data_IF_497244308948
#
_entry.id   IF_497244308948
#
_cell.length_a   1.000
_cell.length_b   1.000
_cell.length_c   1.000
_cell.angle_alpha   90.00
_cell.angle_beta   90.00
_cell.angle_gamma   90.00
#
_symmetry.space_group_name_H-M   'P 1'
#
loop_
_entity.id
_entity.type
_entity.pdbx_description
1 polymer ?
#
# COMPACT_ATOMS: atom_id res chain seq x y z
N UNK A 1 -25.22 -3.90 11.24
CA UNK A 1 -23.84 -3.31 10.63
C UNK A 1 -24.09 -2.42 9.56
N UNK A 2 -23.19 -1.11 10.08
CA UNK A 2 -23.15 0.20 9.37
C UNK A 2 -22.77 0.09 7.91
N UNK A 3 -23.01 -0.14 6.54
CA UNK A 3 -22.38 -0.13 5.50
C UNK A 3 -21.46 1.49 5.72
N UNK A 4 -20.11 1.33 5.27
CA UNK A 4 -19.23 2.66 5.13
C UNK A 4 -19.64 2.99 3.96
N UNK A 5 -19.90 4.35 3.75
CA UNK A 5 -19.89 5.78 2.85
C UNK A 5 -18.85 5.55 1.89
N UNK A 6 -18.65 5.73 0.74
CA UNK A 6 -18.10 6.41 0.18
C UNK A 6 -17.54 7.85 0.33
N UNK A 7 -16.38 8.28 0.73
CA UNK A 7 -15.82 9.61 1.01
C UNK A 7 -15.82 10.36 -0.13
N UNK A 8 -13.91 9.55 -1.27
CA UNK A 8 -13.45 10.56 -1.85
C UNK A 8 -13.62 9.28 -2.97
N UNK A 9 -13.41 9.54 -4.20
CA UNK A 9 -12.58 8.38 -5.26
C UNK A 9 -11.53 9.56 -5.83
N UNK A 10 -10.16 9.07 -6.08
CA UNK A 10 -8.82 9.68 -5.98
C UNK A 10 -8.29 8.48 -7.31
N UNK A 11 -8.11 9.22 -8.49
CA UNK A 11 -7.46 8.32 -9.74
C UNK A 11 -5.81 8.87 -9.14
N UNK A 12 -5.05 7.33 -9.13
CA UNK A 12 -3.79 7.72 -9.12
C UNK A 12 -2.61 8.16 -10.40
N UNK A 13 -2.14 9.00 -9.53
CA UNK A 13 -1.08 10.79 -10.95
C UNK A 13 0.12 9.53 -11.13
N UNK A 14 0.30 9.73 -12.25
CA UNK A 14 1.88 9.64 -12.34
C UNK A 14 2.65 9.94 -12.02
N UNK A 15 3.46 9.78 -11.35
CA UNK A 15 4.95 9.74 -10.57
C UNK A 15 6.34 9.07 -11.26
N UNK A 16 7.16 9.99 -10.87
CA UNK A 16 8.75 9.15 -10.92
C UNK A 16 9.31 9.01 -9.56
N UNK A 17 9.59 7.85 -9.44
CA UNK A 17 10.51 7.32 -8.55
C UNK A 17 12.04 6.67 -8.83
N UNK A 18 12.48 6.76 -7.43
CA UNK A 18 13.78 5.94 -7.81
C UNK A 18 14.45 6.90 -8.70
N UNK A 19 15.38 5.43 -9.70
CA UNK A 19 16.37 6.14 -10.32
C UNK A 19 15.56 6.91 -11.58
N UNK A 20 14.68 6.44 -12.02
CA UNK A 20 13.32 6.97 -13.08
C UNK A 20 12.48 6.20 -13.18
N UNK A 21 12.50 5.45 -12.50
CA UNK A 21 11.08 4.47 -12.24
C UNK A 21 9.61 5.07 -12.85
N UNK A 22 8.73 4.83 -13.49
CA UNK A 22 7.56 5.74 -13.69
C UNK A 22 6.49 4.62 -13.46
N UNK A 23 5.57 5.02 -11.98
CA UNK A 23 4.55 4.40 -11.06
C UNK A 23 3.11 5.36 -11.21
N UNK A 24 2.14 4.91 -10.37
CA UNK A 24 0.92 5.75 -10.36
C UNK A 24 0.79 5.34 -8.77
N UNK A 25 0.90 6.81 -8.65
CA UNK A 25 0.97 7.36 -6.82
C UNK A 25 -0.63 7.62 -6.29
N UNK A 26 -1.17 6.59 -6.10
CA UNK A 26 -2.47 6.66 -5.34
C UNK A 26 -2.95 7.86 -4.04
N UNK A 27 -1.34 8.12 -3.48
CA UNK A 27 -1.83 8.79 -2.00
C UNK A 27 -0.48 9.04 -1.37
N UNK A 28 0.17 10.00 -1.12
CA UNK A 28 1.21 10.11 -0.18
C UNK A 28 1.23 11.27 0.17
N UNK A 29 2.26 12.07 0.05
CA UNK A 29 2.82 13.85 1.03
C UNK A 29 1.29 14.77 1.06
N UNK A 30 1.10 14.83 2.20
CA UNK A 30 -0.03 15.82 2.00
C UNK A 30 -1.33 14.80 2.52
N UNK A 31 -1.51 13.75 2.73
CA UNK A 31 -2.77 13.41 2.80
C UNK A 31 -2.41 12.42 4.29
N UNK A 32 -1.90 12.59 4.90
CA UNK A 32 -1.67 11.45 6.55
C UNK A 32 -2.35 11.31 7.10
N UNK A 33 -3.45 12.57 7.18
CA UNK A 33 -4.56 12.40 8.25
C UNK A 33 -5.90 11.84 7.51
N UNK A 34 -5.96 11.75 6.35
CA UNK A 34 -6.99 10.79 5.68
C UNK A 34 -6.80 9.00 5.64
N UNK A 35 -5.11 8.53 5.57
CA UNK A 35 -5.29 7.53 5.38
C UNK A 35 -4.25 7.02 6.43
N UNK A 36 -3.97 7.94 7.62
CA UNK A 36 -3.13 7.19 8.80
C UNK A 36 -4.40 5.85 9.20
N UNK A 37 -2.98 4.96 9.56
CA UNK A 37 -1.62 5.07 9.53
C UNK A 37 -1.13 4.92 8.36
N UNK A 38 -1.28 4.86 7.22
CA UNK A 38 -0.81 4.76 6.17
C UNK A 38 -0.30 5.95 5.29
N UNK A 39 0.85 5.56 4.80
CA UNK A 39 1.56 7.19 4.34
C UNK A 39 1.47 7.20 2.86
N UNK A 40 1.26 6.06 1.75
CA UNK A 40 2.33 6.42 0.82
C UNK A 40 1.77 4.69 0.06
N UNK A 41 0.53 5.35 -1.22
CA UNK A 41 0.45 3.54 -1.78
C UNK A 41 0.70 4.21 -3.48
N UNK A 42 1.61 3.06 -4.11
CA UNK A 42 2.35 2.90 -5.41
C UNK A 42 1.65 2.04 -5.95
N UNK A 43 1.48 1.84 -7.49
CA UNK A 43 1.10 1.29 -7.72
C UNK A 43 2.21 1.22 -9.36
N UNK A 44 3.39 0.52 -9.03
CA UNK A 44 4.00 0.19 -9.86
C UNK A 44 4.62 -0.93 -11.12
N UNK A 45 2.93 -1.10 -11.72
CA UNK A 45 2.98 -1.94 -12.55
C UNK A 45 2.93 -1.27 -14.24
N UNK A 46 3.80 -2.11 -14.52
CA UNK A 46 4.39 -1.43 -16.09
C UNK A 46 4.88 -2.20 -17.41
N UNK A 47 3.97 -2.07 -17.99
CA UNK A 47 4.90 -3.38 -19.33
C UNK A 47 6.28 -2.82 -20.22
N UNK A 48 6.57 -2.12 -19.78
CA UNK A 48 7.98 -1.27 -20.68
C UNK A 48 8.88 -0.90 -20.06
N UNK A 49 10.00 -2.24 -19.74
CA UNK A 49 11.05 -2.26 -19.28
C UNK A 49 11.83 -1.04 -18.97
N UNK A 50 12.20 -0.25 -20.04
CA UNK A 50 12.44 0.60 -19.97
C UNK A 50 11.98 1.94 -18.79
N UNK A 51 10.90 2.05 -18.27
CA UNK A 51 10.52 2.57 -17.57
C UNK A 51 10.14 2.18 -16.02
N UNK A 52 10.93 0.94 -16.01
CA UNK A 52 11.68 0.66 -14.21
C UNK A 52 12.49 -0.03 -13.99
N UNK A 53 13.33 -0.53 -14.87
CA UNK A 53 14.35 -1.28 -15.01
C UNK A 53 15.91 -0.56 -14.57
N UNK A 54 15.28 0.67 -14.51
CA UNK A 54 16.70 1.98 -13.31
C UNK A 54 16.10 1.64 -11.42
N UNK A 55 15.15 1.42 -11.37
CA UNK A 55 15.18 0.49 -9.92
C UNK A 55 14.95 1.22 -8.83
N UNK A 56 15.15 1.12 -7.93
CA UNK A 56 15.52 1.85 -6.60
C UNK A 56 16.78 1.58 -6.08
N UNK A 57 17.85 2.32 -6.59
CA UNK A 57 19.14 2.22 -5.62
C UNK A 57 19.46 2.37 -4.31
N UNK A 58 20.34 2.17 -3.89
CA UNK A 58 20.69 1.99 -2.70
C UNK A 58 20.09 3.35 -1.86
N UNK A 59 19.03 3.49 -0.71
CA UNK A 59 18.54 4.34 -0.25
C UNK A 59 17.94 4.16 0.99
N UNK A 60 18.05 5.34 1.73
CA UNK A 60 17.68 5.01 4.11
C UNK A 60 16.10 4.49 4.00
N UNK A 61 15.58 4.05 4.75
CA UNK A 61 14.46 4.17 5.39
C UNK A 61 14.57 4.00 6.86
N UNK A 62 13.74 4.84 7.35
CA UNK A 62 13.42 5.31 9.41
C UNK A 62 12.10 5.54 9.71
N UNK A 63 11.52 4.96 10.59
CA UNK A 63 10.04 5.32 11.29
C UNK A 63 8.82 4.71 10.25
N UNK A 64 9.26 3.62 9.71
CA UNK A 64 8.10 2.90 8.64
C UNK A 64 8.45 1.59 8.31
N UNK A 65 7.21 1.09 8.16
CA UNK A 65 7.17 -0.36 7.25
C UNK A 65 6.59 0.23 6.22
N UNK A 66 7.17 -0.90 5.25
CA UNK A 66 7.18 -1.08 3.65
C UNK A 66 6.82 -1.84 3.40
N UNK A 67 5.94 -2.25 2.40
CA UNK A 67 5.32 -3.46 2.25
C UNK A 67 5.14 -3.59 0.52
N UNK A 68 6.05 -4.69 -0.16
CA UNK A 68 6.16 -4.72 -1.33
C UNK A 68 5.11 -5.84 -1.61
N UNK A 69 4.22 -5.81 -3.25
CA UNK A 69 3.37 -6.86 -3.03
C UNK A 69 3.39 -7.15 -4.79
N UNK A 70 4.16 -8.04 -5.14
CA UNK A 70 4.18 -8.41 -6.50
C UNK A 70 3.49 -9.08 -7.21
N UNK A 71 2.75 -8.80 -8.41
CA UNK A 71 1.89 -9.52 -9.15
C UNK A 71 2.27 -10.12 -10.50
N UNK A 72 3.12 -9.32 -10.98
CA UNK A 72 4.13 -10.11 -12.02
C UNK A 72 5.12 -10.00 -12.08
N UNK A 73 6.98 -10.55 -12.36
CA UNK A 73 8.00 -10.21 -12.71
C UNK A 73 8.66 -10.28 -11.17
N UNK A 74 9.60 -9.86 -10.95
CA UNK A 74 11.08 -9.95 -10.07
C UNK A 74 11.12 -8.99 -9.28
N UNK A 75 11.31 -8.84 -7.83
CA UNK A 75 12.07 -7.41 -8.07
C UNK A 75 13.80 -8.26 -6.73
N UNK A 76 14.58 -7.99 -6.95
CA UNK A 76 15.88 -8.05 -6.69
C UNK A 76 15.84 -7.63 -5.15
N UNK A 77 16.75 -7.53 -3.86
CA UNK A 77 16.39 -7.02 -2.81
C UNK A 77 17.92 -7.48 -2.54
N UNK A 78 18.50 -5.95 -1.54
CA UNK A 78 19.38 -6.26 -0.72
C UNK A 78 19.60 -5.00 -0.07
N UNK A 79 20.03 -5.13 1.34
CA UNK A 79 20.08 -4.36 2.43
C UNK A 79 21.24 -3.94 3.04
N UNK A 80 21.93 -3.39 4.13
CA UNK A 80 22.50 -2.58 4.93
C UNK A 80 23.12 -3.88 6.37
N UNK A 81 22.03 -4.81 6.35
CA UNK A 81 22.20 -5.93 7.19
C UNK A 81 22.37 -7.20 6.81
N UNK A 82 22.82 -7.29 5.19
CA UNK A 82 23.82 -8.20 4.83
C UNK A 82 22.33 -9.27 3.77
N UNK A 83 21.17 -8.96 3.97
CA UNK A 83 20.12 -9.50 3.61
C UNK A 83 19.84 -9.03 1.88
N UNK A 84 20.11 -10.61 1.11
CA UNK A 84 19.75 -10.45 -0.35
C UNK A 84 18.73 -11.42 -0.46
N UNK A 85 17.84 -11.29 -1.38
CA UNK A 85 16.89 -11.93 -2.05
C UNK A 85 15.67 -11.49 -3.44
N UNK A 86 15.24 -12.25 -3.71
CA UNK A 86 13.97 -11.76 -4.87
C UNK A 86 12.72 -12.32 -4.32
N UNK A 87 11.89 -11.40 -4.78
CA UNK A 87 10.09 -11.26 -4.61
C UNK A 87 9.66 -11.63 -5.98
N UNK A 88 9.25 -12.87 -6.05
CA UNK A 88 8.32 -13.12 -7.68
C UNK A 88 6.39 -12.81 -7.51
N UNK A 89 6.22 -13.21 -8.12
CA UNK A 89 4.36 -12.99 -8.84
C UNK A 89 4.01 -13.93 -7.28
N UNK A 90 2.93 -12.82 -6.90
CA UNK A 90 2.57 -13.56 -5.74
C UNK A 90 2.93 -13.37 -4.54
N UNK A 91 4.22 -13.15 -4.40
CA UNK A 91 5.19 -13.08 -3.13
C UNK A 91 4.90 -11.20 -2.03
N UNK A 92 5.19 -11.52 -1.04
CA UNK A 92 4.69 -10.16 -0.13
C UNK A 92 5.85 -10.03 0.64
N UNK A 93 6.71 -8.99 0.62
CA UNK A 93 7.81 -8.22 1.79
C UNK A 93 7.79 -7.53 2.52
N UNK A 94 7.39 -7.64 3.94
CA UNK A 94 7.20 -6.74 4.60
C UNK A 94 8.37 -6.41 5.64
N UNK A 95 9.31 -5.18 5.04
CA UNK A 95 10.01 -4.43 6.37
C UNK A 95 9.79 -3.45 6.70
N UNK A 96 9.91 -3.39 8.30
CA UNK A 96 10.31 -2.71 9.67
C UNK A 96 11.58 -2.22 9.26
N UNK A 97 11.27 -1.32 9.02
CA UNK A 97 12.19 -0.34 8.64
C UNK A 97 13.15 0.79 10.06
N UNK A 98 12.19 0.51 11.20
CA UNK A 98 12.33 0.60 12.19
C UNK A 98 14.17 2.30 12.33
N UNK A 99 13.91 1.70 13.18
CA UNK A 99 15.89 2.65 13.52
C UNK A 99 16.47 2.94 12.51
N UNK A 100 16.36 2.23 11.25
CA UNK A 100 17.08 2.82 10.00
C UNK A 100 17.53 1.38 9.24
N UNK A 101 17.43 1.54 7.97
CA UNK A 101 18.00 0.47 7.12
C UNK A 101 18.32 1.54 5.67
N UNK A 102 19.66 0.58 5.32
CA UNK A 102 19.28 1.25 3.84
C UNK A 102 19.72 -0.13 3.01
N UNK A 103 18.69 0.27 1.89
CA UNK A 103 18.45 -1.46 1.11
C UNK A 103 18.48 -0.54 -0.40
N UNK A 104 17.97 -1.68 -1.32
CA UNK A 104 17.81 -1.15 -2.81
C UNK A 104 16.74 -2.20 -3.22
N UNK A 105 16.31 -2.01 -4.27
CA UNK A 105 15.34 -2.97 -5.12
C UNK A 105 15.24 -2.94 -6.18
N UNK A 106 15.48 -3.86 -7.44
CA UNK A 106 15.66 -3.71 -8.51
C UNK A 106 14.89 -4.63 -9.28
N UNK A 107 13.58 -4.09 -10.40
CA UNK A 107 12.62 -5.01 -10.52
C UNK A 107 12.94 -5.25 -11.95
N UNK A 108 12.56 -6.29 -12.21
CA UNK A 108 12.79 -7.10 -13.22
C UNK A 108 11.72 -7.75 -13.83
N UNK A 109 11.38 -7.36 -15.03
CA UNK A 109 9.91 -7.95 -15.61
C UNK A 109 9.72 -9.79 -15.92
N UNK A 110 8.48 -9.78 -16.30
CA UNK A 110 8.47 -11.59 -16.44
C UNK A 110 8.92 -11.51 -18.17
N UNK A 111 8.41 -12.71 -18.70
CA UNK A 111 8.71 -13.07 -20.57
C UNK A 111 8.14 -12.09 -21.29
N UNK A 112 6.93 -11.46 -20.50
CA UNK A 112 6.32 -10.14 -21.63
C UNK A 112 6.79 -9.08 -21.31
N UNK A 113 7.80 -8.98 -20.66
CA UNK A 113 8.11 -7.69 -20.16
C UNK A 113 7.21 -6.70 -18.77
N UNK A 114 6.05 -7.91 -18.26
CA UNK A 114 5.82 -7.22 -16.93
C UNK A 114 5.77 -6.96 -16.06
N UNK A 115 6.17 -6.01 -15.55
CA UNK A 115 6.33 -5.73 -14.04
C UNK A 115 5.61 -4.92 -13.27
N UNK A 116 4.17 -5.84 -11.96
CA UNK A 116 3.06 -5.52 -12.08
C UNK A 116 3.03 -5.78 -10.24
N UNK A 117 3.10 -4.76 -9.54
CA UNK A 117 3.15 -4.71 -8.11
C UNK A 117 2.47 -3.43 -7.04
N UNK A 118 2.62 -3.50 -5.82
CA UNK A 118 2.34 -2.52 -5.28
C UNK A 118 3.54 -1.73 -3.89
N UNK A 119 3.19 -0.80 -3.57
CA UNK A 119 4.37 -0.28 -2.61
C UNK A 119 3.52 0.43 -1.65
N UNK A 120 3.37 -0.11 -0.66
CA UNK A 120 2.58 0.66 0.51
C UNK A 120 3.20 1.08 1.85
N UNK A 121 3.42 2.05 2.56
CA UNK A 121 4.00 2.44 3.17
C UNK A 121 3.23 2.90 4.54
N UNK A 122 3.33 2.05 5.78
CA UNK A 122 2.42 1.95 6.93
C UNK A 122 3.69 2.80 8.00
N UNK A 123 2.98 3.84 8.44
CA UNK A 123 3.72 4.34 9.98
C UNK A 123 3.81 3.73 10.91
N UNK A 124 5.32 3.47 11.49
CA UNK A 124 5.20 3.16 13.00
C UNK A 124 5.37 4.29 14.20
N UNK A 125 4.21 4.07 15.24
CA UNK A 125 4.08 4.55 16.22
C UNK A 125 5.36 4.78 17.11
N UNK A 126 4.99 6.10 17.27
CA UNK A 126 6.50 6.87 18.26
C UNK A 126 7.42 5.98 19.37
N UNK A 127 6.48 5.20 19.55
CA UNK A 127 7.58 4.03 20.63
C UNK A 127 8.13 2.84 19.92
N UNK A 128 7.67 3.01 19.01
CA UNK A 128 7.76 1.63 17.67
C UNK A 128 9.09 2.58 16.73
N UNK A 129 9.43 3.95 16.45
CA UNK A 129 9.75 4.40 15.20
C UNK A 129 11.13 4.01 15.56
N UNK A 130 12.08 3.74 16.47
CA UNK A 130 13.49 3.46 16.66
C UNK A 130 13.59 1.37 17.03
N UNK A 131 12.79 1.18 16.77
CA UNK A 131 12.63 -0.27 16.74
C UNK A 131 13.95 -1.10 15.79
N UNK A 132 14.08 -2.15 16.34
CA UNK A 132 15.28 -3.02 15.21
C UNK A 132 14.98 -3.22 14.13
N UNK A 133 14.99 -3.20 12.60
CA UNK A 133 14.91 -3.49 11.65
C UNK A 133 14.36 -4.93 11.12
N UNK A 134 13.38 -5.21 10.93
CA UNK A 134 13.22 -6.57 10.55
C UNK A 134 12.30 -6.98 8.76
N UNK A 135 12.42 -8.44 8.68
CA UNK A 135 11.84 -8.22 7.29
C UNK A 135 10.91 -9.59 7.92
N UNK A 136 9.58 -9.69 6.70
CA UNK A 136 8.69 -10.73 6.61
C UNK A 136 8.66 -11.26 5.20
N UNK A 137 9.22 -12.08 4.87
CA UNK A 137 9.30 -12.50 3.42
C UNK A 137 8.09 -13.35 3.22
N UNK A 138 6.82 -13.35 2.48
CA UNK A 138 6.05 -14.45 2.76
C UNK A 138 6.04 -14.82 0.86
N UNK A 139 6.10 -16.17 0.77
CA UNK A 139 6.19 -16.42 -0.78
C UNK A 139 4.69 -17.01 -0.97
N UNK A 140 4.14 -16.49 -2.18
CA UNK A 140 2.96 -16.94 -2.69
C UNK A 140 2.07 -18.54 -2.38
N UNK A 141 2.60 -18.87 -2.29
CA UNK A 141 2.24 -20.20 -1.64
C UNK A 141 1.88 -20.24 -0.15
N UNK A 142 2.38 -19.34 0.51
CA UNK A 142 2.14 -19.35 2.01
C UNK A 142 0.70 -18.15 2.35
N UNK A 143 0.27 -17.30 1.27
CA UNK A 143 -0.33 -16.48 1.80
C UNK A 143 -1.81 -17.58 1.05
N UNK A 144 -2.95 -17.22 2.02
CA UNK A 144 -3.80 -17.98 2.47
C UNK A 144 -4.83 -17.47 1.03
N UNK A 145 -5.40 -18.16 0.38
CA UNK A 145 -6.79 -17.75 -0.46
C UNK A 145 -7.76 -18.51 0.25
N UNK A 146 -8.64 -17.06 0.62
CA UNK A 146 -10.46 -17.67 1.04
C UNK A 146 -11.33 -17.44 -0.85
N UNK A 147 -11.79 -18.88 -0.69
CA UNK A 147 -12.64 -18.31 -1.85
C UNK A 147 -14.35 -18.90 -1.18
N UNK A 148 -15.14 -18.01 -1.92
CA UNK A 148 -16.54 -18.05 -1.11
C UNK A 148 -17.20 -18.58 -2.40
N UNK A 149 -18.92 -18.87 -1.56
CA UNK A 149 -19.69 -19.77 -3.23
C UNK A 149 -19.92 -18.87 -4.37
N UNK A 150 -19.92 -17.85 -4.09
CA UNK A 150 -20.24 -16.57 -4.90
C UNK A 150 -19.05 -16.72 -6.37
N UNK A 151 -18.23 -17.37 -5.95
CA UNK A 151 -16.22 -17.57 -6.83
C UNK A 151 -15.72 -15.97 -6.19
N UNK A 152 -16.05 -15.33 -5.12
CA UNK A 152 -15.09 -14.17 -4.83
C UNK A 152 -13.85 -14.84 -4.12
N UNK A 153 -12.92 -14.72 -4.49
CA UNK A 153 -11.46 -14.82 -4.27
C UNK A 153 -11.06 -13.71 -3.30
N UNK A 154 -10.49 -14.13 -2.15
CA UNK A 154 -9.34 -13.11 -1.28
C UNK A 154 -8.25 -13.59 -0.58
N UNK A 155 -7.01 -13.40 -0.84
CA UNK A 155 -5.73 -13.50 -0.78
C UNK A 155 -5.47 -12.53 0.19
N UNK A 156 -5.05 -12.65 1.57
CA UNK A 156 -4.98 -12.39 2.64
C UNK A 156 -3.56 -12.24 2.74
N UNK A 157 -2.98 -10.89 2.98
CA UNK A 157 -1.48 -10.19 2.99
C UNK A 157 -1.56 -10.32 4.27
N UNK A 158 -2.42 -9.40 4.58
CA UNK A 158 -1.94 -9.03 6.19
C UNK A 158 -3.98 -8.97 7.40
N UNK A 159 -3.62 -9.63 8.49
CA UNK A 159 -5.19 -9.82 9.38
C UNK A 159 -6.04 -10.78 8.75
N UNK A 160 -7.21 -10.90 8.77
CA UNK A 160 -8.02 -12.31 8.85
C UNK A 160 -8.84 -11.57 7.99
N UNK A 161 -9.91 -12.97 7.51
CA UNK A 161 -11.12 -13.09 6.44
C UNK A 161 -11.66 -14.44 6.30
N UNK A 162 -12.72 -14.40 6.46
CA UNK A 162 -13.45 -15.61 6.40
C UNK A 162 -13.44 -16.93 7.21
N UNK A 163 -12.79 -16.71 8.53
CA UNK A 163 -12.08 -17.52 9.44
C UNK A 163 -10.52 -17.65 9.25
N UNK A 164 -9.90 -17.25 7.81
CA UNK A 164 -8.68 -17.54 7.92
C UNK A 164 -7.53 -15.73 8.48
N UNK A 165 -6.84 -16.35 8.67
CA UNK A 165 -5.46 -15.44 8.83
C UNK A 165 -4.14 -15.25 7.69
N UNK A 166 -3.88 -14.11 7.56
CA UNK A 166 -2.52 -13.81 6.51
C UNK A 166 -1.38 -14.21 6.87
N UNK A 167 -0.32 -14.48 7.10
CA UNK A 167 0.91 -14.50 7.32
C UNK A 167 1.68 -13.44 7.86
N UNK A 168 1.49 -12.57 7.61
CA UNK A 168 2.14 -11.35 8.49
C UNK A 168 1.51 -11.42 9.60
N UNK A 169 2.78 -10.77 10.95
CA UNK A 169 2.33 -11.02 12.03
C UNK A 169 2.96 -9.88 13.07
N UNK A 170 2.67 -9.40 13.97
CA UNK A 170 3.59 -8.32 15.47
C UNK A 170 3.71 -6.99 14.23
N UNK A 171 2.87 -6.64 13.68
CA UNK A 171 3.08 -5.61 12.64
C UNK A 171 2.22 -4.11 13.86
N UNK A 172 2.39 -3.14 13.77
CA UNK A 172 2.04 -1.97 14.51
C UNK A 172 0.39 -1.69 13.73
N UNK A 173 -0.44 -0.54 14.00
CA UNK A 173 -1.41 -0.29 13.37
C UNK A 173 -2.95 -0.89 13.15
N UNK A 174 -2.49 -2.99 13.63
CA UNK A 174 -3.61 -3.89 13.20
C UNK A 174 -3.89 -3.34 11.85
N UNK A 175 -3.02 -3.92 10.87
CA UNK A 175 -3.89 -3.54 9.79
C UNK A 175 -4.30 -4.92 9.09
N UNK A 176 -5.31 -4.65 7.97
CA UNK A 176 -6.06 -5.89 7.42
C UNK A 176 -5.31 -5.17 6.09
N UNK A 177 -4.95 -6.55 4.87
CA UNK A 177 -4.31 -5.87 3.54
C UNK A 177 -4.91 -7.37 2.59
N UNK A 178 -6.21 -7.13 2.07
CA UNK A 178 -6.72 -8.01 1.19
C UNK A 178 -6.29 -7.92 -0.29
N UNK A 179 -6.50 -8.82 -1.06
CA UNK A 179 -6.32 -8.51 -2.74
C UNK A 179 -7.47 -9.63 -2.95
N UNK A 180 -8.61 -8.68 -3.52
CA UNK A 180 -10.05 -9.15 -3.44
C UNK A 180 -10.63 -9.33 -4.75
N UNK A 181 -10.91 -10.46 -5.41
CA UNK A 181 -11.55 -10.57 -6.94
C UNK A 181 -12.82 -11.30 -6.91
N UNK A 182 -13.74 -10.15 -7.72
CA UNK A 182 -15.33 -10.30 -7.25
C UNK A 182 -15.63 -10.95 -9.05
N UNK A 183 -16.63 -11.40 -9.36
CA UNK A 183 -16.71 -12.38 -10.31
C UNK A 183 -17.81 -10.93 -11.27
N UNK A 184 -17.74 -11.08 -12.41
CA UNK A 184 -18.92 -10.08 -13.00
C UNK A 184 -20.35 -10.16 -12.85
N UNK A 185 -20.72 -8.68 -12.19
CA UNK A 185 -22.25 -8.75 -11.82
C UNK A 185 -22.18 -9.20 -10.41
N UNK A 186 -21.39 -9.44 -9.82
CA UNK A 186 -21.62 -10.60 -8.15
C UNK A 186 -21.67 -9.07 -6.85
N UNK A 187 -22.05 -9.02 -5.90
CA UNK A 187 -22.00 -8.15 -5.19
C UNK A 187 -21.35 -9.19 -4.10
N UNK A 188 -20.79 -8.15 -3.14
CA UNK A 188 -20.45 -8.81 -1.74
C UNK A 188 -20.10 -7.50 -0.86
N UNK A 189 -20.25 -8.28 0.26
CA UNK A 189 -19.74 -7.57 1.35
C UNK A 189 -18.78 -7.90 2.41
N UNK A 190 -17.54 -7.21 2.36
CA UNK A 190 -16.63 -7.13 2.97
C UNK A 190 -16.49 -6.82 4.67
N UNK A 191 -16.32 -6.99 6.20
CA UNK A 191 -15.89 -6.21 6.78
C UNK A 191 -14.93 -5.84 6.90
N UNK A 192 -15.20 -4.93 7.70
CA UNK A 192 -14.00 -3.93 8.12
C UNK A 192 -14.45 -3.02 9.71
N UNK A 193 -13.24 -3.47 10.58
CA UNK A 193 -13.12 -2.65 11.66
C UNK A 193 -13.70 -1.14 11.83
N UNK A 194 -14.66 -1.09 12.47
CA UNK A 194 -14.92 0.50 12.42
C UNK A 194 -14.04 1.39 13.49
N UNK A 195 -13.46 0.98 14.01
CA UNK A 195 -12.50 2.23 14.57
C UNK A 195 -11.08 2.18 13.62
N UNK A 196 -11.14 1.32 12.68
CA UNK A 196 -10.09 1.50 11.14
C UNK A 196 -10.65 2.83 9.83
N UNK A 197 -9.32 3.37 9.45
CA UNK A 197 -9.88 4.16 8.58
C UNK A 197 -9.26 3.00 7.08
N UNK A 198 -10.00 3.03 6.17
CA UNK A 198 -10.28 2.07 4.83
C UNK A 198 -10.33 2.64 3.47
N UNK A 199 -9.49 1.80 3.10
CA UNK A 199 -9.60 2.98 1.39
C UNK A 199 -9.55 1.27 0.23
N UNK A 200 -10.18 1.08 -0.61
CA UNK A 200 -9.72 0.50 -1.95
C UNK A 200 -8.98 0.80 -2.77
N UNK A 201 -8.33 0.21 -3.69
CA UNK A 201 -7.85 0.23 -4.86
C UNK A 201 -8.08 -0.39 -5.93
N UNK A 202 -8.60 0.48 -6.84
CA UNK A 202 -8.91 -0.64 -8.08
C UNK A 202 -7.83 -0.69 -8.91
N UNK A 203 -7.33 -2.34 -9.24
CA UNK A 203 -6.74 -2.74 -10.32
C UNK A 203 -6.56 -3.63 -11.60
N UNK A 204 -8.18 -3.75 -11.34
CA UNK A 204 -9.16 -4.81 -12.39
C UNK A 204 -10.43 -4.45 -12.23
N UNK A 205 -10.80 -4.81 -13.87
CA UNK A 205 -12.42 -4.41 -14.19
C UNK A 205 -12.33 -2.73 -13.27
N UNK A 206 -13.87 -2.71 -13.56
CA UNK A 206 -14.86 -1.67 -12.56
C UNK A 206 -15.81 -2.07 -11.60
N UNK A 207 -15.92 -0.96 -10.52
CA UNK A 207 -17.66 -1.59 -9.63
C UNK A 207 -18.21 -0.44 -8.90
N UNK A 208 -19.04 -0.80 -8.17
CA UNK A 208 -19.41 0.13 -7.59
C UNK A 208 -19.63 -0.31 -5.98
N UNK A 209 -19.17 0.95 -5.08
CA UNK A 209 -18.86 0.48 -3.92
C UNK A 209 -20.03 0.83 -3.08
N UNK A 210 -20.33 0.89 -2.20
CA UNK A 210 -21.25 0.91 -0.95
C UNK A 210 -22.61 1.54 -1.10
N UNK A 211 -23.24 0.92 -2.42
CA UNK A 211 -24.63 1.78 -2.94
C UNK A 211 -24.30 3.40 -3.39
N UNK A 212 -23.16 3.71 -2.65
CA UNK A 212 -23.22 5.27 -3.38
C UNK A 212 -23.25 5.36 -4.76
N UNK A 213 -24.81 5.69 -5.13
CA UNK A 213 -25.11 6.43 -6.07
C UNK A 213 -24.59 7.36 -7.04
N UNK A 214 -23.47 8.35 -6.03
CA UNK A 214 -22.55 9.88 -6.18
C UNK A 214 -21.19 9.51 -4.80
N UNK A 215 -20.16 9.60 -5.37
CA UNK A 215 -19.26 9.48 -4.71
C UNK A 215 -19.10 11.08 -3.73
N UNK A 216 -19.23 11.27 -2.53
CA UNK A 216 -19.50 13.03 -2.56
C UNK A 216 -17.94 13.75 -2.60
N UNK A 217 -16.77 13.51 -3.25
CA UNK A 217 -16.33 13.97 -4.03
C UNK A 217 -15.02 13.46 -4.88
N UNK A 218 -14.72 14.06 -6.13
CA UNK A 218 -13.97 13.16 -7.05
C UNK A 218 -12.47 14.49 -7.01
N UNK A 219 -11.35 13.83 -6.86
CA UNK A 219 -10.35 14.77 -6.58
C UNK A 219 -9.49 14.16 -8.11
N UNK A 220 -9.95 15.19 -9.27
CA UNK A 220 -8.87 14.70 -10.47
C UNK A 220 -8.36 16.44 -10.41
N UNK A 221 -7.54 16.19 -11.02
CA UNK A 221 -6.06 17.17 -11.70
C UNK A 221 -7.06 18.25 -13.05
N UNK A 222 -7.08 19.19 -12.93
CA UNK A 222 -7.93 20.01 -14.02
C UNK A 222 -7.26 19.53 -15.33
N UNK A 223 -6.93 18.76 -15.98
CA UNK A 223 -6.21 18.66 -17.69
C UNK A 223 -7.71 18.61 -18.39
N UNK A 224 -8.36 19.58 -18.73
CA UNK A 224 -9.21 20.33 -19.76
C UNK A 224 -10.43 20.16 -19.38
N UNK A 225 -11.03 21.02 -19.80
CA UNK A 225 -12.64 21.19 -19.17
C UNK A 225 -13.31 20.32 -19.88
N UNK A 226 -13.80 19.17 -19.39
CA UNK A 226 -14.18 17.87 -20.25
C UNK A 226 -15.29 17.90 -18.85
N UNK A 227 -16.52 17.42 -19.20
CA UNK A 227 -18.18 17.35 -18.31
C UNK A 227 -17.63 16.60 -16.99
N UNK A 228 -17.63 17.34 -15.96
CA UNK A 228 -17.16 16.25 -14.96
C UNK A 228 -18.38 15.56 -14.11
N UNK A 229 -18.92 14.64 -14.85
CA UNK A 229 -19.72 13.77 -14.17
C UNK A 229 -18.82 12.66 -13.82
N UNK A 230 -18.82 13.02 -11.81
CA UNK A 230 -18.23 11.76 -10.97
C UNK A 230 -18.46 10.89 -11.84
N UNK A 231 -17.61 9.79 -11.80
CA UNK A 231 -17.87 8.16 -12.32
C UNK A 231 -18.46 7.31 -11.32
N UNK A 232 -19.53 7.11 -12.29
CA UNK A 232 -20.75 6.03 -11.63
C UNK A 232 -19.55 4.84 -10.91
N UNK A 233 -18.61 4.47 -11.27
CA UNK A 233 -17.81 3.47 -11.05
C UNK A 233 -16.58 3.29 -10.50
N UNK A 234 -15.98 2.83 -9.52
CA UNK A 234 -14.63 3.07 -9.62
C UNK A 234 -14.10 1.97 -10.70
N UNK A 235 -12.93 2.57 -10.97
CA UNK A 235 -12.63 1.51 -12.56
C UNK A 235 -10.75 1.61 -12.08
N UNK A 236 -9.73 0.86 -12.85
CA UNK A 236 -8.75 0.95 -13.02
C UNK A 236 -7.99 2.07 -12.30
N UNK A 237 -6.85 1.77 -11.38
CA UNK A 237 -6.18 2.79 -11.11
C UNK A 237 -7.16 3.79 -10.23
N UNK A 238 -8.04 3.63 -9.57
CA UNK A 238 -8.95 4.61 -8.37
C UNK A 238 -9.24 3.62 -7.29
N UNK A 239 -8.49 4.88 -6.45
CA UNK A 239 -8.45 5.10 -5.08
C UNK A 239 -9.75 5.01 -4.71
N UNK A 240 -10.16 4.37 -3.43
CA UNK A 240 -11.83 4.64 -2.95
C UNK A 240 -11.62 4.86 -1.14
N UNK A 241 -11.84 6.25 -0.89
CA UNK A 241 -11.77 6.50 0.16
C UNK A 241 -12.71 6.04 1.08
N UNK A 242 -13.06 5.19 2.28
CA UNK A 242 -14.03 5.17 3.00
C UNK A 242 -14.34 6.05 4.55
N UNK A 243 -15.73 6.44 4.60
CA UNK A 243 -16.11 6.82 5.87
C UNK A 243 -16.06 5.34 6.79
N UNK A 244 -16.53 6.11 7.92
CA UNK A 244 -16.28 5.01 9.46
C UNK A 244 -17.93 3.87 9.01
N UNK A 245 -17.64 2.64 9.34
CA UNK A 245 -19.17 1.85 9.61
C UNK A 245 -17.89 -0.05 9.47
N UNK A 246 -18.76 -0.57 9.72
CA UNK A 246 -18.65 -2.03 9.71
C UNK A 246 -18.25 -2.65 8.99
N UNK A 247 -18.80 -2.29 7.69
CA UNK A 247 -18.36 -3.11 6.17
C UNK A 247 -18.81 -2.47 5.13
N UNK A 248 -17.52 -2.77 3.84
CA UNK A 248 -17.81 -2.38 2.85
C UNK A 248 -18.85 -3.16 1.78
N UNK A 249 -19.90 -3.19 0.91
CA UNK A 249 -20.40 -3.34 0.22
C UNK A 249 -19.99 -2.92 -1.25
N UNK A 250 -20.05 -4.16 -2.24
CA UNK A 250 -19.22 -3.58 -3.82
C UNK A 250 -20.24 -4.71 -4.62
N UNK A 251 -20.34 -4.02 -5.73
CA UNK A 251 -20.79 -4.64 -6.72
C UNK A 251 -20.02 -4.65 -8.03
N UNK A 252 -19.25 -5.67 -8.19
CA UNK A 252 -18.62 -5.80 -9.53
C UNK A 252 -19.37 -5.17 -10.82
N UNK A 253 -18.41 -4.65 -11.62
CA UNK A 253 -19.37 -4.73 -13.38
C UNK A 253 -19.25 -6.08 -14.14
N UNK A 254 -19.39 -5.17 -15.35
CA UNK A 254 -19.50 -6.88 -16.22
C UNK A 254 -18.23 -7.44 -16.88
N UNK A 255 -17.04 -6.92 -16.28
CA UNK A 255 -15.96 -7.27 -16.48
C UNK A 255 -15.38 -8.36 -15.43
N UNK A 256 -16.14 -8.51 -13.82
CA UNK A 256 -15.78 -8.15 -12.97
C UNK A 256 -14.90 -7.13 -12.28
N UNK A 257 -14.31 -7.38 -10.81
CA UNK A 257 -13.80 -6.51 -10.36
C UNK A 257 -12.72 -7.14 -9.45
N UNK A 258 -11.29 -6.26 -9.25
CA UNK A 258 -10.31 -6.62 -8.52
C UNK A 258 -9.73 -5.02 -8.02
N UNK A 259 -9.50 -5.47 -6.44
CA UNK A 259 -9.18 -4.38 -5.53
C UNK A 259 -8.40 -4.91 -4.41
N UNK A 260 -6.99 -3.95 -3.88
CA UNK A 260 -6.80 -4.48 -2.52
C UNK A 260 -8.24 -3.48 -2.24
N UNK A 261 -8.37 -4.25 -0.71
CA UNK A 261 -8.95 -3.97 0.59
C UNK A 261 -7.53 -3.49 1.64
N UNK A 262 -7.42 -2.05 2.11
CA UNK A 262 -6.39 -1.65 3.14
C UNK A 262 -7.15 -1.33 4.07
N UNK A 263 -7.31 -1.52 5.51
CA UNK A 263 -7.28 -1.28 6.85
C UNK A 263 -6.47 -1.07 7.70
N UNK A 264 -6.86 -0.24 8.43
CA UNK A 264 -5.83 -0.24 10.09
C UNK A 264 -5.92 0.82 10.73
N UNK A 265 -5.60 0.50 12.12
CA UNK A 265 -6.09 1.64 13.28
C UNK A 265 -5.33 2.78 12.99
N UNK A 266 -5.65 3.70 13.33
CA UNK A 266 -5.22 5.00 13.12
C UNK A 266 -3.95 5.06 14.07
N UNK A 267 -3.24 6.19 14.00
CA UNK A 267 -1.96 5.90 14.95
C UNK A 267 -2.72 7.74 15.74
N UNK A 268 -2.87 8.52 15.07
CA UNK A 268 -3.83 10.01 15.70
C UNK A 268 -2.02 10.56 16.81
N UNK A 269 -0.77 10.50 15.86
CA UNK A 269 0.41 10.91 16.06
C UNK A 269 0.65 11.89 15.29
N UNK A 270 1.51 12.87 15.81
CA UNK A 270 2.00 14.02 14.80
C UNK A 270 3.33 13.41 13.67
N UNK A 271 3.55 13.67 12.40
CA UNK A 271 4.32 13.09 11.14
C UNK A 271 5.28 14.33 10.66
N UNK A 272 5.98 13.97 10.82
CA UNK A 272 7.26 15.09 10.56
C UNK A 272 7.76 14.01 9.42
N UNK A 273 7.80 14.59 8.12
CA UNK A 273 8.32 13.75 6.58
C UNK A 273 8.90 14.18 6.07
N UNK A 274 9.64 13.64 5.34
CA UNK A 274 10.52 14.13 4.09
C UNK A 274 11.22 12.82 3.60
N UNK A 275 11.48 12.79 2.05
CA UNK A 275 11.99 11.74 1.77
C UNK A 275 11.45 10.38 2.11
N UNK A 276 12.40 8.98 2.31
CA UNK A 276 12.14 7.80 2.71
C UNK A 276 12.34 7.94 4.18
N UNK A 277 12.05 9.20 5.16
CA UNK A 277 12.35 9.29 6.90
C UNK A 277 10.83 9.95 7.18
N UNK A 278 10.34 8.99 7.95
CA UNK A 278 9.24 9.72 8.61
C UNK A 278 9.72 9.01 10.14
N UNK A 279 9.21 10.65 11.25
CA UNK A 279 9.62 10.76 12.60
C UNK A 279 8.60 11.51 12.83
N UNK A 280 7.96 11.64 14.64
CA UNK A 280 7.35 12.56 15.12
C UNK A 280 7.49 13.89 15.26
N UNK A 281 8.64 14.33 15.37
CA UNK A 281 9.06 15.38 15.12
C UNK A 281 9.87 16.30 14.12
N UNK A 282 10.26 17.65 13.73
CA UNK A 282 11.16 18.47 13.00
C UNK A 282 12.33 18.02 13.07
N UNK A 283 12.89 17.52 15.08
CA UNK A 283 13.88 17.64 15.67
C UNK A 283 14.40 16.21 15.52
N UNK A 284 13.45 15.10 15.42
CA UNK A 284 14.05 13.90 14.98
C UNK A 284 14.23 13.43 13.60
N UNK A 285 13.41 14.27 12.81
CA UNK A 285 13.61 14.46 11.58
C UNK A 285 15.22 14.70 11.24
N UNK A 286 15.56 15.98 11.46
CA UNK A 286 16.63 16.87 11.48
C UNK A 286 17.91 15.91 11.70
N UNK A 287 18.02 15.25 12.76
CA UNK A 287 18.54 14.45 13.54
C UNK A 287 18.99 13.23 12.74
N UNK A 288 17.38 12.33 11.95
CA UNK A 288 18.19 11.47 11.37
C UNK A 288 18.86 11.96 9.67
N UNK A 289 18.96 12.99 9.23
CA UNK A 289 19.51 13.29 8.26
C UNK A 289 20.64 13.63 9.02
N UNK A 290 20.91 14.49 9.67
CA UNK A 290 22.12 14.58 10.48
C UNK A 290 23.37 13.53 10.77
N UNK A 291 22.74 12.08 10.79
CA UNK A 291 23.32 10.64 11.20
C UNK A 291 23.58 10.12 9.45
N UNK A 292 22.80 10.26 8.95
CA UNK A 292 22.86 9.99 7.23
C UNK A 292 24.69 10.63 6.97
N UNK A 293 24.19 12.07 7.24
CA UNK A 293 25.74 13.06 6.55
C UNK A 293 26.58 12.22 7.51
N UNK A 294 26.70 11.93 8.58
CA UNK A 294 27.62 11.79 9.82
C UNK A 294 28.13 10.19 9.16
N UNK A 295 27.46 9.45 8.63
CA UNK A 295 27.50 8.12 8.59
C UNK A 295 27.55 7.59 9.74
N UNK A 296 26.53 7.92 10.66
CA UNK A 296 25.79 6.94 11.57
C UNK A 296 24.66 6.52 12.10
N UNK A 297 23.87 6.72 10.72
CA UNK A 297 22.68 6.53 10.75
C UNK A 297 21.86 4.81 10.61
N UNK A 298 23.11 4.03 10.50
CA UNK A 298 22.55 2.30 11.23
C UNK A 298 23.63 2.30 12.67
N UNK A 299 23.63 2.56 13.36
CA UNK A 299 24.33 2.63 14.02
C UNK A 299 23.42 2.34 15.49
N UNK A 300 23.37 1.76 16.73
CA UNK A 300 22.69 1.68 17.38
C UNK A 300 22.86 3.25 18.33
N UNK A 301 21.76 3.54 19.11
CA UNK A 301 21.80 4.64 19.67
C UNK A 301 22.49 4.41 20.82
N UNK A 302 23.79 4.94 20.85
CA UNK A 302 24.34 4.36 22.38
C UNK A 302 23.29 5.29 23.80
N UNK A 303 22.92 4.06 24.51
CA UNK A 303 21.86 4.22 24.95
C UNK A 303 22.06 5.69 26.10
N UNK A 304 21.06 6.31 25.97
CA UNK A 304 21.02 7.86 26.98
C UNK A 304 21.12 6.93 28.75
#
# INVERSE_FOLDING_TARGET
MATRRVNRLVKAKPTLEGAGVRLRRAFGFGATSDYDPFLLLDDFRNERPEDYLAGFPWHPHRGIETITYVLAGTVDHGDSMGNRGSIGAGDIQWMTAGRGIIHQEMPKGDADGRMHGFQLWANLPSSLKMTVPRYQDVKARDVPVAADDDGTEVRIVCGSYGGRRGPVDDVAARPVYLDVSIPAGKRKTLPVETTSHAFAYVFGGAGKFCNASAPLAVETEPEGWADAHPPSAADNRTLVLFDRGDEVEVQAGDEGLRFLLISGQPLQEPVAWYGPIVMNTQEELRHAFQQLDEGTFLRPDARR
#
